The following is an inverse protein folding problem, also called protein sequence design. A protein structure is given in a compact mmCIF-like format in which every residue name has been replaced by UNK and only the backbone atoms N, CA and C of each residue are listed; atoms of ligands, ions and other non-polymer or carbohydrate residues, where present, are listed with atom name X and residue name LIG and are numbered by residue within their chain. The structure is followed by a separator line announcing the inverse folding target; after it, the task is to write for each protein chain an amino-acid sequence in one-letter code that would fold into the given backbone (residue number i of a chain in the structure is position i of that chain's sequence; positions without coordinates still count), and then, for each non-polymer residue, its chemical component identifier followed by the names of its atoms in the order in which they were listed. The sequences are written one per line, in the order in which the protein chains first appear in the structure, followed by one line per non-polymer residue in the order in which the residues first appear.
data_IF_979928291556
#
_entry.id   IF_979928291556
#
_cell.length_a   1.000
_cell.length_b   1.000
_cell.length_c   1.000
_cell.angle_alpha   90.00
_cell.angle_beta   90.00
_cell.angle_gamma   90.00
#
_symmetry.space_group_name_H-M   'P 1'
#
loop_
_entity.id
_entity.type
_entity.pdbx_description
1 polymer ?
#
# COMPACT_ATOMS: atom_id res chain seq x y z
N UNK A 1 -22.70 -19.63 18.64
CA UNK A 1 -22.41 -18.31 17.69
C UNK A 1 -21.58 -17.31 18.44
N UNK A 2 -20.79 -17.63 20.02
CA UNK A 2 -20.34 -16.71 20.70
C UNK A 2 -18.82 -17.18 19.75
N UNK A 3 -18.34 -17.92 19.40
CA UNK A 3 -16.42 -18.09 19.00
C UNK A 3 -16.20 -17.07 17.58
N UNK A 4 -16.85 -17.12 16.75
CA UNK A 4 -16.49 -16.39 15.35
C UNK A 4 -16.37 -14.91 15.89
N UNK A 5 -17.68 -14.18 17.03
CA UNK A 5 -17.47 -12.86 16.84
C UNK A 5 -16.59 -12.78 17.78
N UNK A 6 -15.82 -13.04 18.61
CA UNK A 6 -14.58 -13.15 19.56
C UNK A 6 -13.33 -12.96 18.54
N UNK A 7 -13.46 -13.68 17.43
CA UNK A 7 -12.40 -13.92 16.57
C UNK A 7 -12.43 -12.83 15.44
N UNK A 8 -13.26 -12.27 15.21
CA UNK A 8 -13.65 -10.97 14.48
C UNK A 8 -13.07 -10.01 15.26
N UNK A 9 -13.57 -9.88 16.96
CA UNK A 9 -13.04 -8.92 17.86
C UNK A 9 -11.25 -8.37 17.92
N UNK A 10 -11.32 -9.95 18.11
CA UNK A 10 -9.22 -9.38 18.11
C UNK A 10 -8.92 -9.13 16.74
N UNK A 11 -9.46 -9.40 15.72
CA UNK A 11 -8.84 -8.94 14.20
C UNK A 11 -8.80 -7.39 14.10
N UNK A 12 -10.23 -6.95 14.20
CA UNK A 12 -10.31 -5.79 14.60
C UNK A 12 -9.45 -5.19 15.23
N UNK A 13 -9.38 -5.29 16.96
CA UNK A 13 -8.28 -5.00 17.81
C UNK A 13 -6.99 -4.23 17.59
N UNK A 14 -6.41 -5.67 16.81
CA UNK A 14 -5.14 -5.25 16.30
C UNK A 14 -4.85 -4.62 15.03
N UNK A 15 -5.72 -4.26 14.21
CA UNK A 15 -6.23 -3.51 13.09
C UNK A 15 -5.98 -2.07 13.55
N UNK A 16 -7.02 -1.85 14.13
CA UNK A 16 -7.23 -0.24 15.02
C UNK A 16 -5.71 0.42 15.77
N UNK A 17 -5.30 -0.64 16.51
CA UNK A 17 -3.42 -0.21 17.39
C UNK A 17 -3.02 0.10 16.30
N UNK A 18 -2.91 -0.62 14.98
CA UNK A 18 -1.66 -0.47 14.03
C UNK A 18 -2.47 0.46 13.02
N UNK A 19 -3.39 0.79 12.79
CA UNK A 19 -4.10 1.95 12.13
C UNK A 19 -3.57 3.19 12.79
N UNK A 20 -4.24 3.23 14.07
CA UNK A 20 -4.19 4.78 14.87
C UNK A 20 -2.97 5.06 15.02
N UNK A 21 -1.45 4.35 14.79
CA UNK A 21 -0.52 4.87 14.89
C UNK A 21 0.45 5.38 13.55
N UNK A 22 -0.18 5.00 12.50
CA UNK A 22 0.68 5.40 11.27
C UNK A 22 -0.56 5.75 9.86
N UNK A 23 -1.49 6.49 10.29
CA UNK A 23 -2.66 7.26 9.30
C UNK A 23 -1.33 7.99 8.67
N UNK A 24 -1.81 8.27 7.08
CA UNK A 24 -0.85 9.22 6.68
C UNK A 24 -0.24 9.19 6.30
N UNK A 25 1.03 8.06 6.06
CA UNK A 25 2.81 7.39 5.60
C UNK A 25 2.81 6.47 4.09
N UNK A 26 1.83 5.98 4.37
CA UNK A 26 1.88 4.83 3.15
C UNK A 26 0.75 4.26 2.89
N UNK A 27 0.27 5.06 1.34
CA UNK A 27 -1.57 4.50 1.08
C UNK A 27 -1.34 2.89 0.40
N UNK A 28 0.22 2.88 -0.22
CA UNK A 28 0.40 1.37 -0.81
C UNK A 28 -0.13 0.11 0.65
N UNK A 29 0.74 0.59 1.65
CA UNK A 29 0.06 -0.15 2.70
C UNK A 29 -1.47 -0.68 2.96
N UNK A 30 -1.98 0.57 2.84
CA UNK A 30 -3.71 0.06 3.87
C UNK A 30 -3.99 -0.65 2.14
N UNK A 31 -3.96 -0.05 0.98
CA UNK A 31 -4.56 -0.96 0.05
C UNK A 31 -3.79 -2.23 -0.45
N UNK A 32 -2.83 -3.15 0.17
CA UNK A 32 -2.45 -3.82 0.54
C UNK A 32 -2.80 -4.88 1.49
N UNK A 33 -3.17 -3.93 2.38
CA UNK A 33 -4.36 -5.07 3.74
C UNK A 33 -5.24 -5.08 3.42
N UNK A 34 -5.95 -4.23 2.91
CA UNK A 34 -7.40 -4.52 2.81
C UNK A 34 -7.49 -5.66 1.28
N UNK A 35 -7.00 -5.43 0.25
CA UNK A 35 -7.04 -6.48 -0.93
C UNK A 35 -6.48 -8.06 -0.14
N UNK A 36 -5.43 -8.26 0.54
CA UNK A 36 -5.20 -9.11 1.46
C UNK A 36 -6.10 -9.72 2.35
N UNK A 37 -6.71 -8.78 2.88
CA UNK A 37 -8.26 -8.95 3.67
C UNK A 37 -9.13 -9.71 2.93
N UNK A 38 -9.57 -9.34 2.05
CA UNK A 38 -10.54 -9.67 1.40
C UNK A 38 -10.08 -10.56 0.61
N UNK A 39 -8.60 -10.92 0.25
CA UNK A 39 -8.30 -12.26 -0.31
C UNK A 39 -8.26 -13.87 0.52
N UNK A 40 -8.08 -13.25 1.93
CA UNK A 40 -8.29 -13.77 2.69
C UNK A 40 -9.88 -14.46 2.83
N UNK A 41 -10.57 -13.47 2.94
CA UNK A 41 -12.10 -13.67 3.24
C UNK A 41 -12.78 -14.83 2.19
N UNK A 42 -12.41 -14.78 0.75
CA UNK A 42 -12.36 -14.85 -0.43
C UNK A 42 -12.24 -16.70 -0.69
N UNK A 43 -10.90 -16.75 -0.18
CA UNK A 43 -10.47 -18.22 0.31
C UNK A 43 -11.58 -18.75 1.09
N UNK A 44 -11.94 -18.49 1.86
CA UNK A 44 -13.20 -18.96 3.21
C UNK A 44 -14.38 -19.33 2.78
N UNK A 45 -14.41 -18.21 1.87
CA UNK A 45 -15.78 -18.56 0.75
C UNK A 45 -15.87 -19.59 -0.05
N UNK A 46 -14.48 -19.64 -0.55
CA UNK A 46 -14.26 -20.83 -1.80
C UNK A 46 -14.54 -22.18 -1.16
N UNK A 47 -13.80 -22.26 -0.04
CA UNK A 47 -14.04 -23.79 0.92
C UNK A 47 -15.51 -24.05 0.90
N UNK A 48 -16.03 -23.02 1.67
CA UNK A 48 -17.86 -23.14 1.78
C UNK A 48 -18.17 -23.38 0.87
N UNK A 49 -18.11 -22.81 -0.50
CA UNK A 49 -19.04 -23.33 -1.50
C UNK A 49 -18.27 -24.47 -2.00
N UNK A 50 -17.43 -25.06 -2.13
CA UNK A 50 -16.73 -26.41 -2.65
C UNK A 50 -17.49 -27.18 -1.47
N UNK A 51 -17.78 -27.36 -0.05
CA UNK A 51 -18.58 -27.97 0.69
C UNK A 51 -20.19 -28.16 0.25
N UNK A 52 -20.57 -27.23 0.00
CA UNK A 52 -22.04 -27.39 -0.80
C UNK A 52 -22.24 -28.52 -1.92
N UNK A 53 -21.04 -27.70 -2.66
CA UNK A 53 -20.67 -27.93 -4.02
C UNK A 53 -20.84 -30.07 -4.11
N UNK A 54 -20.13 -29.91 -3.17
CA UNK A 54 -20.03 -31.51 -3.28
C UNK A 54 -20.33 -32.28 -2.10
N UNK A 55 -21.38 -31.49 -1.18
CA UNK A 55 -23.16 -31.97 -0.56
C UNK A 55 -24.15 -32.23 -1.54
N UNK A 56 -24.43 -31.18 -3.03
CA UNK A 56 -25.09 -31.22 -3.93
C UNK A 56 -24.45 -32.32 -4.50
N UNK A 57 -23.27 -32.96 -4.73
CA UNK A 57 -23.07 -33.64 -5.89
C UNK A 57 -23.52 -34.79 -5.23
N UNK A 58 -22.65 -35.40 -4.02
CA UNK A 58 -23.07 -36.00 -3.05
C UNK A 58 -24.40 -36.68 -3.06
N UNK A 59 -25.39 -35.63 -2.49
CA UNK A 59 -27.12 -36.15 -2.78
C UNK A 59 -27.23 -36.39 -4.10
N UNK A 60 -27.05 -36.19 -5.35
CA UNK A 60 -27.31 -35.92 -6.60
C UNK A 60 -26.67 -37.94 -7.11
N UNK A 61 -25.55 -38.61 -6.42
CA UNK A 61 -25.64 -39.65 -6.47
C UNK A 61 -26.36 -40.41 -5.60
N UNK A 62 -26.55 -40.24 -4.60
CA UNK A 62 -27.66 -41.04 -3.89
C UNK A 62 -28.97 -41.20 -4.22
N UNK A 63 -29.49 -39.92 -5.08
CA UNK A 63 -30.66 -40.14 -5.61
C UNK A 63 -31.21 -40.42 -6.56
N UNK A 64 -30.06 -40.57 -7.96
CA UNK A 64 -29.65 -41.98 -8.87
C UNK A 64 -29.66 -43.68 -8.44
N UNK A 65 -29.13 -43.75 -7.12
CA UNK A 65 -28.96 -44.40 -6.42
C UNK A 65 -30.50 -45.10 -5.82
N UNK A 66 -31.38 -44.22 -5.30
CA UNK A 66 -31.85 -45.07 -4.82
C UNK A 66 -33.27 -44.52 -5.62
N UNK A 67 -33.48 -44.32 -7.10
CA UNK A 67 -33.97 -44.63 -8.25
C UNK A 67 -33.80 -45.94 -8.97
N UNK A 68 -32.70 -46.00 -8.76
CA UNK A 68 -32.41 -47.65 -9.52
C UNK A 68 -32.73 -48.15 -8.33
N UNK A 69 -33.06 -47.99 -7.21
CA UNK A 69 -33.52 -49.43 -6.39
C UNK A 69 -34.73 -49.18 -6.36
N UNK A 70 -35.38 -48.16 -6.61
CA UNK A 70 -36.74 -48.41 -6.71
C UNK A 70 -37.89 -48.97 -7.87
N UNK A 71 -36.91 -48.54 -8.88
CA UNK A 71 -37.06 -49.25 -10.88
C UNK A 71 -37.00 -50.70 -10.63
N UNK A 72 -35.62 -51.47 -9.76
CA UNK A 72 -35.88 -52.83 -9.38
C UNK A 72 -36.80 -53.72 -7.92
N UNK A 73 -37.16 -52.61 -7.73
CA UNK A 73 -38.23 -52.90 -6.62
C UNK A 73 -39.74 -53.42 -7.21
N UNK A 74 -40.19 -53.15 -7.85
CA UNK A 74 -41.23 -52.73 -8.77
C UNK A 74 -41.16 -54.49 -9.63
N UNK A 75 -40.24 -54.98 -10.21
CA UNK A 75 -40.11 -56.35 -11.02
C UNK A 75 -40.27 -57.27 -9.79
N UNK A 76 -39.28 -56.70 -8.53
CA UNK A 76 -39.24 -58.14 -7.65
C UNK A 76 -40.51 -57.98 -7.40
N UNK A 77 -41.49 -57.31 -6.97
CA UNK A 77 -42.59 -57.51 -5.94
C UNK A 77 -43.20 -58.23 -7.21
N UNK A 78 -43.56 -57.62 -8.20
CA UNK A 78 -44.47 -58.63 -9.13
C UNK A 78 -43.89 -60.25 -9.22
N UNK A 79 -42.52 -60.55 -9.41
CA UNK A 79 -42.25 -61.82 -9.67
C UNK A 79 -42.25 -62.71 -8.00
N UNK A 80 -42.50 -61.70 -6.84
CA UNK A 80 -42.65 -62.19 -5.72
C UNK A 80 -44.14 -62.94 -5.98
N UNK A 81 -45.35 -61.84 -6.04
CA UNK A 81 -46.37 -62.31 -6.78
C UNK A 81 -46.76 -63.27 -7.04
N UNK A 82 -46.20 -63.02 -8.41
CA UNK A 82 -46.13 -64.41 -9.38
C UNK A 82 -46.37 -65.51 -9.13
N UNK A 83 -45.04 -66.05 -8.05
CA UNK A 83 -44.96 -67.29 -6.96
C UNK A 83 -45.93 -66.97 -5.41
N UNK A 84 -46.82 -66.40 -5.56
CA UNK A 84 -47.72 -66.76 -4.33
C UNK A 84 -47.04 -66.60 -2.80
N UNK A 85 -45.75 -65.80 -3.42
CA UNK A 85 -44.92 -65.31 -1.43
C UNK A 85 -44.97 -64.44 -1.21
N UNK A 86 -46.00 -63.88 -0.61
CA UNK A 86 -46.88 -63.40 0.10
C UNK A 86 -46.04 -62.19 1.04
N UNK A 87 -45.02 -63.08 1.78
CA UNK A 87 -43.84 -62.53 3.11
C UNK A 87 -43.08 -61.73 2.23
N UNK A 88 -42.42 -61.77 1.25
CA UNK A 88 -41.63 -61.10 0.45
C UNK A 88 -42.01 -60.01 -0.86
N UNK A 89 -43.80 -60.44 -0.61
CA UNK A 89 -44.39 -59.14 -1.86
C UNK A 89 -44.73 -58.25 -0.70
N UNK A 90 -45.11 -58.69 0.78
CA UNK A 90 -44.74 -57.58 1.94
C UNK A 90 -43.88 -56.82 2.37
N UNK A 91 -42.69 -57.79 2.32
CA UNK A 91 -41.27 -56.84 2.79
C UNK A 91 -40.61 -55.66 1.25
N UNK A 92 -40.94 -56.44 0.31
CA UNK A 92 -40.72 -55.44 -0.67
C UNK A 92 -41.35 -54.31 -0.99
N UNK A 93 -42.22 -54.27 -0.88
CA UNK A 93 -43.34 -53.20 -0.50
C UNK A 93 -42.95 -52.10 0.53
N UNK A 94 -43.11 -52.39 1.61
CA UNK A 94 -42.99 -51.58 2.67
C UNK A 94 -41.21 -50.71 2.24
N UNK A 95 -40.38 -51.82 1.47
CA UNK A 95 -38.94 -51.30 1.32
C UNK A 95 -38.81 -50.21 -0.01
N UNK A 96 -40.19 -50.54 -0.98
CA UNK A 96 -40.54 -49.32 -1.85
C UNK A 96 -41.46 -48.17 -1.35
N UNK A 97 -42.04 -48.18 -0.33
CA UNK A 97 -42.32 -46.90 0.28
C UNK A 97 -41.35 -46.15 1.14
N UNK A 98 -40.28 -46.85 2.15
CA UNK A 98 -39.32 -46.10 2.53
C UNK A 98 -38.16 -45.42 1.26
N UNK A 99 -38.02 -46.17 0.45
CA UNK A 99 -37.46 -45.13 -0.76
C UNK A 99 -37.94 -44.54 -0.99
N UNK A 100 -39.42 -44.45 -1.59
CA UNK A 100 -40.33 -43.51 -1.63
C UNK A 100 -40.53 -41.76 -1.16
N UNK A 101 -40.12 -42.15 0.17
CA UNK A 101 -40.42 -41.07 1.00
C UNK A 101 -38.53 -40.88 1.17
N UNK A 102 -37.75 -41.46 0.63
CA UNK A 102 -36.35 -40.89 0.56
C UNK A 102 -36.12 -39.81 -0.22
N UNK A 103 -36.45 -40.99 -1.63
CA UNK A 103 -36.70 -39.96 -2.74
C UNK A 103 -37.05 -38.73 -2.81
N UNK A 104 -38.06 -38.39 -1.91
CA UNK A 104 -38.69 -37.21 -2.06
C UNK A 104 -38.12 -35.88 -1.55
N UNK A 105 -37.68 -36.54 0.09
CA UNK A 105 -36.41 -35.82 1.00
C UNK A 105 -35.41 -35.44 0.32
N UNK A 106 -34.70 -36.51 -0.30
CA UNK A 106 -33.48 -36.10 -1.22
C UNK A 106 -33.63 -35.05 -2.33
N UNK A 107 -34.83 -35.71 -3.32
CA UNK A 107 -34.65 -33.93 -4.55
C UNK A 107 -35.06 -33.45 -3.65
N UNK A 108 -35.80 -32.83 -2.45
CA UNK A 108 -36.17 -31.54 -1.85
C UNK A 108 -34.85 -30.91 -1.34
N UNK A 109 -34.34 -31.73 -0.96
CA UNK A 109 -32.46 -31.09 -0.02
C UNK A 109 -32.31 -30.64 -1.59
N UNK A 110 -31.99 -31.84 -2.06
CA UNK A 110 -30.76 -31.43 -3.54
C UNK A 110 -31.30 -30.32 -4.26
N UNK A 111 -32.74 -29.89 -4.43
CA UNK A 111 -33.03 -28.50 -5.31
C UNK A 111 -32.55 -27.35 -4.07
N UNK A 112 -32.87 -27.59 -3.13
CA UNK A 112 -32.12 -26.43 -2.12
C UNK A 112 -30.48 -25.94 -1.96
N UNK A 113 -29.79 -27.07 -2.00
CA UNK A 113 -28.68 -27.19 -2.27
C UNK A 113 -27.99 -26.69 -3.73
N UNK A 114 -28.64 -27.21 -4.73
CA UNK A 114 -28.62 -26.74 -5.80
C UNK A 114 -28.65 -25.38 -5.90
N UNK A 115 -29.76 -24.48 -5.41
CA UNK A 115 -30.07 -23.00 -5.05
C UNK A 115 -29.13 -22.25 -4.38
N UNK A 116 -28.69 -22.62 -3.12
CA UNK A 116 -27.70 -22.36 -2.77
C UNK A 116 -25.94 -22.46 -3.19
N UNK A 117 -25.86 -23.65 -4.01
CA UNK A 117 -24.64 -23.72 -4.50
C UNK A 117 -24.30 -22.31 -5.78
N UNK A 118 -25.50 -22.27 -6.82
CA UNK A 118 -25.51 -20.83 -7.65
C UNK A 118 -25.83 -20.11 -7.07
N UNK A 119 -26.31 -19.62 -5.93
CA UNK A 119 -26.11 -18.38 -5.27
C UNK A 119 -24.17 -18.36 -4.57
N UNK A 120 -23.79 -19.39 -3.81
CA UNK A 120 -22.51 -19.41 -3.63
C UNK A 120 -21.47 -18.72 -4.46
N UNK A 121 -21.41 -19.22 -5.86
CA UNK A 121 -20.78 -19.34 -7.03
C UNK A 121 -20.79 -18.36 -7.49
N UNK A 122 -22.15 -17.59 -7.95
CA UNK A 122 -22.38 -16.21 -7.91
C UNK A 122 -21.74 -15.55 -7.10
N UNK A 123 -22.19 -15.42 -6.14
CA UNK A 123 -21.33 -14.53 -4.76
C UNK A 123 -20.07 -14.30 -4.68
N UNK A 124 -19.08 -15.69 -5.14
CA UNK A 124 -17.42 -16.13 -5.40
C UNK A 124 -17.13 -15.03 -6.41
N UNK A 125 -17.76 -14.85 -7.95
CA UNK A 125 -17.59 -14.08 -8.76
C UNK A 125 -17.59 -12.83 -8.40
N UNK A 126 -18.61 -12.26 -8.06
CA UNK A 126 -19.04 -10.60 -7.81
C UNK A 126 -17.63 -10.47 -6.64
N UNK A 127 -17.33 -11.13 -5.80
CA UNK A 127 -16.13 -11.18 -4.26
C UNK A 127 -14.76 -10.98 -5.26
N UNK A 128 -14.51 -12.18 -6.08
CA UNK A 128 -13.39 -11.86 -7.11
C UNK A 128 -13.33 -10.59 -8.01
N UNK A 129 -14.63 -10.44 -8.82
CA UNK A 129 -14.77 -8.63 -9.36
C UNK A 129 -14.34 -7.70 -8.33
N UNK A 130 -15.08 -7.65 -7.25
CA UNK A 130 -14.25 -6.19 -5.81
C UNK A 130 -13.13 -6.67 -5.63
N UNK A 131 -12.37 -7.83 -5.45
CA UNK A 131 -10.74 -8.13 -5.24
C UNK A 131 -10.37 -7.27 -6.86
N UNK A 132 -10.34 -7.20 -7.81
CA UNK A 132 -9.21 -6.83 -8.71
C UNK A 132 -9.76 -5.18 -9.04
N UNK A 133 -11.52 -4.81 -8.96
CA UNK A 133 -11.52 -3.41 -8.54
C UNK A 133 -10.78 -2.58 -7.79
N UNK A 134 -10.28 -2.81 -6.43
CA UNK A 134 -9.93 -2.80 -5.87
C UNK A 134 -8.05 -2.84 -5.48
N UNK A 135 -7.77 -3.92 -6.36
CA UNK A 135 -6.48 -3.95 -7.22
C UNK A 135 -5.82 -2.50 -8.34
N UNK A 136 -7.20 -2.07 -9.17
CA UNK A 136 -6.40 -1.45 -10.05
C UNK A 136 -6.88 -0.24 -9.20
N UNK A 137 -7.98 -0.17 -8.35
CA UNK A 137 -7.86 1.44 -7.77
C UNK A 137 -6.60 1.94 -6.69
N UNK A 138 -6.01 0.66 -6.36
CA UNK A 138 -5.16 1.04 -6.08
C UNK A 138 -4.04 1.23 -7.13
N UNK A 139 -3.43 0.78 -7.79
CA UNK A 139 -2.88 1.34 -8.65
C UNK A 139 -2.93 2.12 -9.69
N UNK A 140 -4.40 3.06 -9.96
CA UNK A 140 -4.56 4.35 -9.98
C UNK A 140 -3.99 5.25 -9.37
N UNK A 141 -4.39 4.80 -7.93
CA UNK A 141 -4.45 6.11 -6.63
C UNK A 141 -3.12 6.64 -6.39
N UNK A 142 -2.25 5.26 -6.12
CA UNK A 142 -0.65 5.53 -6.32
C UNK A 142 0.28 6.05 -7.44
N UNK A 143 -0.37 5.82 -9.21
CA UNK A 143 -0.30 6.12 -10.07
C UNK A 143 -0.19 8.32 -9.98
N UNK A 144 -1.45 8.34 -9.44
CA UNK A 144 -2.08 9.76 -8.98
C UNK A 144 -1.22 10.33 -7.51
N UNK A 145 -0.78 9.50 -6.91
CA UNK A 145 -0.01 10.68 -5.80
C UNK A 145 1.69 10.70 -6.47
N UNK A 146 2.01 9.75 -7.46
CA UNK A 146 3.05 9.43 -7.82
C UNK A 146 3.34 10.85 -8.65
N UNK A 147 2.52 10.91 -9.67
CA UNK A 147 2.08 12.46 -9.92
C UNK A 147 2.18 13.94 -9.38
N UNK A 148 1.36 14.35 -8.11
CA UNK A 148 1.21 14.76 -7.57
C UNK A 148 2.69 15.25 -7.02
N UNK A 149 3.39 14.08 -6.09
CA UNK A 149 4.51 14.57 -5.78
C UNK A 149 5.67 14.62 -6.72
N UNK A 150 5.60 14.02 -7.97
CA UNK A 150 6.37 14.82 -9.01
C UNK A 150 5.87 16.48 -9.43
N UNK A 151 5.08 16.66 -9.45
CA UNK A 151 4.59 18.08 -9.54
C UNK A 151 4.79 19.19 -8.30
N UNK A 152 5.20 18.79 -7.29
CA UNK A 152 5.33 19.35 -6.09
C UNK A 152 7.03 19.78 -5.70
N UNK A 153 7.51 18.50 -6.42
CA UNK A 153 9.46 18.32 -6.67
C UNK A 153 9.24 19.23 -7.58
N UNK A 154 8.45 19.25 -8.94
CA UNK A 154 8.90 20.48 -9.80
C UNK A 154 9.00 21.65 -9.55
N UNK A 155 7.76 22.46 -8.58
CA UNK A 155 6.99 23.35 -8.49
C UNK A 155 8.57 24.09 -7.12
N UNK A 156 8.99 22.82 -6.18
CA UNK A 156 9.76 23.26 -5.79
C UNK A 156 11.35 23.23 -5.76
N UNK A 157 11.69 22.96 -6.96
CA UNK A 157 12.49 23.03 -8.14
C UNK A 157 12.77 24.38 -8.48
N UNK A 158 11.48 24.88 -9.44
CA UNK A 158 11.00 25.92 -9.62
C UNK A 158 11.22 27.73 -8.72
N UNK A 159 10.64 27.40 -7.55
CA UNK A 159 10.61 28.16 -6.46
C UNK A 159 11.88 28.01 -6.19
N UNK A 160 12.93 27.45 -5.77
CA UNK A 160 14.09 27.06 -5.69
C UNK A 160 15.12 27.79 -6.85
N UNK A 161 14.39 28.04 -7.94
CA UNK A 161 15.09 28.80 -9.24
C UNK A 161 14.56 30.29 -9.16
N UNK A 162 13.76 30.15 -8.51
CA UNK A 162 13.04 32.29 -8.51
C UNK A 162 13.67 32.98 -7.81
N UNK A 163 14.82 32.52 -7.75
CA UNK A 163 15.71 33.46 -7.10
C UNK A 163 17.04 33.85 -8.73
N UNK A 164 16.56 33.54 -9.68
CA UNK A 164 16.94 34.22 -10.20
C UNK A 164 16.76 34.61 -11.37
N UNK A 165 15.49 35.57 -11.74
CA UNK A 165 14.57 36.16 -12.41
C UNK A 165 15.39 37.24 -13.07
N UNK A 166 15.25 37.80 -14.47
CA UNK A 166 15.70 37.94 -15.68
C UNK A 166 15.75 39.69 -15.03
N UNK A 167 15.00 39.99 -14.13
CA UNK A 167 14.67 41.59 -13.49
C UNK A 167 15.54 41.48 -12.42
N UNK A 168 16.24 40.80 -11.86
CA UNK A 168 17.57 40.79 -10.52
C UNK A 168 18.69 40.83 -11.56
N UNK A 169 18.78 40.53 -12.21
CA UNK A 169 20.14 40.70 -13.59
C UNK A 169 19.96 42.22 -14.00
N UNK A 170 19.34 42.73 -14.45
CA UNK A 170 18.74 44.03 -15.00
C UNK A 170 19.00 45.06 -13.66
N UNK A 171 18.35 44.30 -12.41
CA UNK A 171 18.42 45.35 -11.51
C UNK A 171 20.24 45.50 -11.16
N UNK A 172 20.74 44.47 -11.09
CA UNK A 172 21.91 44.46 -10.76
C UNK A 172 22.95 44.66 -11.76
N UNK A 173 22.92 44.89 -12.78
CA UNK A 173 23.32 46.13 -13.86
C UNK A 173 23.31 47.82 -13.78
N UNK A 174 22.01 47.72 -13.17
CA UNK A 174 21.54 49.12 -13.14
C UNK A 174 22.05 49.72 -11.94
N UNK A 175 22.21 48.87 -10.62
CA UNK A 175 22.93 49.38 -9.34
C UNK A 175 24.97 49.13 -9.78
N UNK A 176 25.04 48.57 -10.52
CA UNK A 176 26.47 48.78 -11.36
C UNK A 176 26.34 49.78 -11.72
N UNK A 177 25.64 49.99 -12.78
CA UNK A 177 25.55 51.00 -13.19
C UNK A 177 25.67 52.78 -12.81
N UNK A 178 25.06 52.68 -11.60
CA UNK A 178 24.62 53.85 -10.78
C UNK A 178 26.13 53.85 -9.81
N UNK A 179 26.78 52.77 -9.37
CA UNK A 179 28.10 52.74 -8.79
C UNK A 179 28.68 52.86 -9.45
N UNK A 180 28.95 53.11 -10.91
CA UNK A 180 30.29 53.16 -11.98
C UNK A 180 29.40 54.73 -12.02
N UNK A 181 28.32 55.49 -12.40
CA UNK A 181 28.06 57.00 -12.69
C UNK A 181 28.71 57.85 -10.92
N UNK A 182 28.37 56.53 -9.94
CA UNK A 182 29.06 57.39 -8.85
C UNK A 182 30.39 57.72 -8.20
N UNK A 183 31.09 55.97 -8.82
CA UNK A 183 32.52 56.45 -8.56
C UNK A 183 33.28 57.35 -9.75
N UNK A 184 32.29 57.36 -10.73
CA UNK A 184 33.60 58.62 -11.94
C UNK A 184 33.08 59.70 -11.95
N UNK A 185 31.69 60.22 -10.86
CA UNK A 185 31.44 61.63 -10.36
C UNK A 185 32.61 61.88 -8.95
N UNK A 186 32.95 60.50 -8.36
CA UNK A 186 33.79 60.87 -6.94
C UNK A 186 35.35 60.90 -7.90
N UNK A 187 35.53 60.52 -8.87
CA UNK A 187 36.85 60.66 -8.92
C UNK A 187 36.76 62.13 -10.07
N UNK A 188 35.82 62.43 -10.93
CA UNK A 188 35.91 63.85 -11.14
C UNK A 188 35.86 64.93 -10.12
N UNK A 189 34.76 64.24 -8.70
CA UNK A 189 34.71 65.17 -8.00
C UNK A 189 36.01 65.63 -6.77
N UNK A 190 37.04 64.23 -6.66
CA UNK A 190 37.76 64.04 -6.31
C UNK A 190 39.33 64.98 -6.20
N UNK A 191 39.09 65.71 -7.40
CA UNK A 191 40.21 66.48 -8.04
C UNK A 191 40.13 68.21 -7.15
N UNK A 192 39.01 68.09 -5.86
CA UNK A 192 38.60 69.12 -5.39
C UNK A 192 38.78 68.72 -3.73
N UNK A 193 40.27 69.00 -3.12
CA UNK A 193 40.11 69.05 -2.08
C UNK A 193 40.71 67.93 -0.92
N UNK A 194 42.06 67.65 -0.88
CA UNK A 194 42.78 66.82 -0.11
C UNK A 194 42.66 66.93 1.53
N UNK A 195 43.10 66.64 2.44
CA UNK A 195 43.85 65.37 2.66
C UNK A 195 44.10 65.26 4.30
N UNK A 196 43.94 63.66 4.79
CA UNK A 196 44.09 63.30 5.99
C UNK A 196 43.12 62.76 7.06
N UNK A 197 42.12 62.33 5.86
CA UNK A 197 41.48 61.10 6.69
C UNK A 197 40.93 59.86 5.86
N UNK A 198 41.81 59.76 4.62
CA UNK A 198 41.69 58.51 3.84
C UNK A 198 42.28 56.81 4.56
N UNK A 199 43.41 57.78 5.28
CA UNK A 199 44.56 56.48 5.01
C UNK A 199 43.81 55.63 6.48
N UNK A 200 43.58 56.06 7.47
CA UNK A 200 42.23 55.28 8.60
C UNK A 200 41.49 54.50 8.16
N UNK A 201 40.51 54.66 7.15
CA UNK A 201 39.66 54.45 6.50
C UNK A 201 40.04 53.07 5.40
N UNK A 202 40.75 53.35 4.81
CA UNK A 202 41.37 52.39 3.87
C UNK A 202 41.99 50.64 4.64
N UNK A 203 42.81 51.27 6.07
CA UNK A 203 43.28 50.44 6.67
C UNK A 203 42.21 49.57 7.41
N UNK A 204 41.16 50.10 8.02
CA UNK A 204 39.73 49.50 8.30
C UNK A 204 39.19 48.38 7.56
N UNK A 205 39.19 49.24 6.22
CA UNK A 205 38.49 48.09 5.13
C UNK A 205 39.53 46.92 4.48
N UNK A 206 40.66 46.90 5.12
CA UNK A 206 41.42 46.08 5.09
C UNK A 206 41.72 44.91 5.92
N UNK A 207 41.73 45.27 6.86
CA UNK A 207 41.78 44.59 8.15
C UNK A 207 40.15 43.68 8.02
N UNK A 208 38.74 44.03 7.69
CA UNK A 208 37.69 43.76 7.55
C UNK A 208 37.85 42.17 6.45
N UNK A 209 37.98 42.98 5.09
CA UNK A 209 38.53 41.75 4.04
C UNK A 209 39.40 41.23 4.28
N UNK A 210 40.79 40.95 5.27
CA UNK A 210 41.62 39.97 5.59
C UNK A 210 40.56 38.50 6.46
N UNK A 211 40.17 39.39 7.55
CA UNK A 211 39.29 38.35 8.54
C UNK A 211 38.41 37.49 7.59
N UNK A 212 37.79 37.88 6.44
CA UNK A 212 36.61 37.09 5.67
C UNK A 212 37.23 36.46 4.88
N UNK A 213 38.03 36.88 4.53
CA UNK A 213 39.14 35.80 3.36
C UNK A 213 39.95 34.64 4.20
N UNK A 214 40.58 35.18 5.54
CA UNK A 214 41.06 33.60 5.97
C UNK A 214 39.99 33.10 6.68
N UNK A 215 38.55 33.09 6.90
CA UNK A 215 37.54 32.45 7.20
C UNK A 215 37.29 31.87 6.20
N UNK A 216 37.35 31.82 5.32
CA UNK A 216 36.93 31.43 3.46
C UNK A 216 38.03 30.21 3.48
N UNK A 217 38.98 30.69 3.53
CA UNK A 217 39.91 29.68 3.46
C UNK A 217 40.57 28.73 4.45
N UNK A 218 39.91 28.74 5.82
CA UNK A 218 39.79 28.35 7.00
C UNK A 218 38.93 26.94 6.50
N UNK A 219 37.50 27.25 6.40
CA UNK A 219 36.41 26.11 5.65
C UNK A 219 36.47 25.73 4.93
N UNK A 220 37.18 25.92 3.98
CA UNK A 220 37.98 25.31 2.94
C UNK A 220 39.14 23.89 2.83
N UNK A 221 39.78 24.67 3.90
CA UNK A 221 40.95 23.79 4.55
C UNK A 221 40.39 22.83 5.57
N UNK A 222 39.49 23.26 6.28
CA UNK A 222 38.54 22.39 6.91
C UNK A 222 37.88 21.42 6.42
N UNK A 223 37.41 21.23 5.33
CA UNK A 223 36.49 20.49 4.33
C UNK A 223 37.44 19.51 3.46
N UNK A 224 38.50 20.37 3.23
CA UNK A 224 39.69 19.02 2.32
C UNK A 224 39.90 18.14 3.60
N UNK A 225 40.81 18.70 4.86
CA UNK A 225 41.15 18.18 5.67
C UNK A 225 40.22 17.03 6.34
N UNK A 226 38.63 17.17 6.19
CA UNK A 226 37.62 15.77 6.85
C UNK A 226 37.81 15.15 5.68
N UNK A 227 38.27 15.26 4.76
CA UNK A 227 37.99 14.51 3.65
C UNK A 227 39.78 13.38 3.07
N UNK A 228 40.97 13.61 4.52
CA UNK A 228 42.03 13.05 4.23
C UNK A 228 42.62 12.63 5.60
N UNK A 229 41.90 12.39 6.74
CA UNK A 229 42.23 11.87 7.39
C UNK A 229 42.99 9.82 7.52
N UNK A 230 44.19 10.38 8.28
CA UNK A 230 44.65 8.83 8.47
C UNK A 230 45.51 9.21 10.01
N UNK A 231 45.15 8.14 10.54
CA UNK A 231 45.33 7.60 12.11
C UNK A 231 45.96 7.94 12.29
N UNK A 232 46.98 8.69 14.19
CA UNK A 232 47.91 7.53 15.00
C UNK A 232 49.09 8.65 15.10
N UNK A 233 49.69 8.98 16.19
CA UNK A 233 49.70 8.88 17.82
C UNK A 233 50.66 10.18 18.40
N UNK A 234 50.46 10.29 19.65
CA UNK A 234 51.11 11.21 20.20
C UNK A 234 52.14 10.53 21.15
N UNK A 235 53.29 11.91 21.20
CA UNK A 235 54.32 11.89 22.62
C UNK A 235 55.41 13.09 22.34
N UNK A 236 55.73 13.75 23.20
CA UNK A 236 55.66 14.64 24.54
C UNK A 236 55.95 15.61 25.30
N UNK A 237 55.63 16.27 25.82
CA UNK A 237 56.31 17.37 26.14
C UNK A 237 57.31 17.78 26.64
N UNK A 238 58.01 19.06 26.94
CA UNK A 238 58.31 19.72 28.23
C UNK A 238 60.18 19.70 28.58
N UNK A 239 60.37 20.45 29.41
CA UNK A 239 61.48 20.47 30.16
C UNK A 239 61.98 22.45 29.59
N UNK A 240 62.19 23.21 30.81
CA UNK A 240 62.33 23.29 32.06
C UNK A 240 62.42 25.35 32.12
N UNK A 241 61.43 25.95 32.73
CA UNK A 241 62.09 26.86 33.78
C UNK A 241 62.82 27.65 34.24
N UNK A 242 62.63 28.60 34.63
CA UNK A 242 63.01 29.86 35.64
C UNK A 242 62.27 30.62 36.02
#
# INVERSE_FOLDING_TARGET
MRFLTRLTNLISGVLGEWLGGRERRNPAAVYEAAIGERSAQYAKLREAAASILYLRNKLGRQLEEARRELARSEGQIELALDRDDDEAALFLIERKERLTADLQRITKELAELTTEAESAKRNLVAFHSDIQSLREEKTRMLARLANAQARLRLQRALNGVAGLTPDADIQALEAVREYIERTIGAITGADASGDGGLDARLDQIRSEQALHAARAQLEERKRSRRRLLPLILPKGASVVAG
#
